data_IF_370502087210
#
_entry.id   IF_370502087210
#
_cell.length_a   1.000
_cell.length_b   1.000
_cell.length_c   1.000
_cell.angle_alpha   90.00
_cell.angle_beta   90.00
_cell.angle_gamma   90.00
#
_symmetry.space_group_name_H-M   'P 1'
#
loop_
_entity.id
_entity.type
_entity.pdbx_description
1 polymer ?
#
# COMPACT_ATOMS: atom_id res chain seq x y z
N UNK A 1 -12.18 6.88 -11.82
CA UNK A 1 -12.84 8.31 -10.99
C UNK A 1 -12.85 9.34 -11.80
N UNK A 2 -11.11 9.69 -12.25
CA UNK A 2 -10.52 10.12 -12.91
C UNK A 2 -10.43 9.82 -15.08
N UNK A 3 -10.82 8.72 -15.08
CA UNK A 3 -10.50 8.00 -15.85
C UNK A 3 -11.94 8.19 -17.21
N UNK A 4 -11.94 8.79 -18.60
CA UNK A 4 -13.10 8.90 -19.28
C UNK A 4 -13.87 7.93 -19.45
N UNK A 5 -13.59 6.66 -18.51
CA UNK A 5 -14.62 5.28 -18.75
C UNK A 5 -15.59 4.94 -17.73
N UNK A 6 -15.50 6.28 -16.86
CA UNK A 6 -16.69 6.43 -15.64
C UNK A 6 -17.38 7.92 -15.95
N UNK A 7 -18.64 7.96 -15.79
CA UNK A 7 -19.21 9.45 -15.88
C UNK A 7 -19.84 9.15 -14.40
N UNK A 8 -20.12 10.45 -13.11
CA UNK A 8 -20.52 10.30 -12.31
C UNK A 8 -21.87 11.03 -12.73
N UNK A 9 -22.96 9.89 -11.97
CA UNK A 9 -24.50 10.09 -12.06
C UNK A 9 -24.81 11.89 -11.50
N UNK A 10 -26.04 12.81 -11.89
CA UNK A 10 -26.12 13.99 -11.89
C UNK A 10 -26.46 14.23 -10.00
N UNK A 11 -26.90 12.94 -9.30
CA UNK A 11 -26.81 13.32 -7.84
C UNK A 11 -25.58 13.51 -7.27
N UNK A 12 -24.60 12.39 -7.73
CA UNK A 12 -23.46 12.39 -7.62
C UNK A 12 -22.25 13.96 -7.82
N UNK A 13 -22.83 14.22 -8.96
CA UNK A 13 -21.56 15.73 -9.17
C UNK A 13 -22.59 17.07 -8.01
N UNK A 14 -23.48 16.44 -7.02
CA UNK A 14 -24.03 17.88 -6.54
C UNK A 14 -22.57 17.26 -5.02
N UNK A 15 -21.75 16.73 -4.68
CA UNK A 15 -21.35 15.77 -3.65
C UNK A 15 -19.40 16.30 -4.17
N UNK A 16 -19.44 17.22 -3.08
CA UNK A 16 -17.50 17.95 -3.20
C UNK A 16 -16.66 16.32 -4.05
N UNK A 17 -16.91 15.09 -4.14
CA UNK A 17 -16.36 13.50 -4.20
C UNK A 17 -17.50 13.09 -5.12
N UNK A 18 -17.38 13.00 -6.41
CA UNK A 18 -16.13 12.96 -7.07
C UNK A 18 -16.53 14.58 -7.42
N UNK A 19 -15.28 15.50 -7.76
CA UNK A 19 -15.77 16.60 -8.81
C UNK A 19 -15.59 16.75 -9.44
N UNK A 20 -16.80 16.68 -11.08
CA UNK A 20 -16.77 16.65 -12.24
C UNK A 20 -15.60 17.54 -12.94
N UNK A 21 -15.60 18.70 -12.59
CA UNK A 21 -14.74 20.00 -13.03
C UNK A 21 -13.25 19.29 -12.95
N UNK A 22 -13.15 18.35 -11.89
CA UNK A 22 -11.71 18.07 -12.22
C UNK A 22 -10.79 17.28 -13.08
N UNK A 23 -12.03 16.24 -13.77
CA UNK A 23 -12.57 15.05 -14.78
C UNK A 23 -11.64 16.54 -15.70
N UNK A 24 -12.73 17.18 -16.21
CA UNK A 24 -12.31 18.03 -17.20
C UNK A 24 -11.00 19.05 -16.89
N UNK A 25 -10.16 18.62 -16.55
CA UNK A 25 -8.76 19.34 -16.04
C UNK A 25 -8.45 20.57 -15.30
N UNK A 26 -9.82 20.62 -14.36
CA UNK A 26 -9.54 21.82 -13.40
C UNK A 26 -8.93 21.27 -11.90
N UNK A 27 -7.88 20.88 -12.32
CA UNK A 27 -6.56 20.47 -11.34
C UNK A 27 -5.73 21.61 -11.70
N UNK A 28 -5.33 22.19 -9.94
CA UNK A 28 -4.12 23.14 -9.92
C UNK A 28 -3.40 22.45 -8.89
N UNK A 29 -1.90 23.04 -8.86
CA UNK A 29 -1.32 22.40 -7.78
C UNK A 29 -1.61 22.86 -6.31
N UNK A 30 -2.51 23.83 -6.24
CA UNK A 30 -3.62 23.74 -4.75
C UNK A 30 -4.69 23.24 -4.70
N UNK A 31 -5.05 22.79 -5.78
CA UNK A 31 -6.33 22.00 -5.22
C UNK A 31 -6.23 20.69 -4.42
N UNK A 32 -7.04 20.92 -3.80
CA UNK A 32 -7.71 20.35 -2.15
C UNK A 32 -8.48 19.32 -2.93
N UNK A 33 -8.37 18.02 -2.52
CA UNK A 33 -9.60 16.41 -2.58
C UNK A 33 -9.26 15.51 -1.39
N UNK A 34 -10.17 14.29 -1.26
CA UNK A 34 -10.45 14.01 -0.54
C UNK A 34 -9.09 12.72 -0.14
N UNK A 35 -8.33 13.21 -1.42
CA UNK A 35 -6.91 11.95 -1.50
C UNK A 35 -5.91 12.63 -0.76
N UNK A 36 -5.93 14.05 -0.26
CA UNK A 36 -5.15 14.57 0.71
C UNK A 36 -3.99 13.47 1.64
N UNK A 37 -3.11 12.76 1.07
CA UNK A 37 -2.55 11.78 2.25
C UNK A 37 -1.92 12.66 3.30
N UNK A 38 -1.26 13.51 2.83
CA UNK A 38 -0.28 14.65 4.21
C UNK A 38 -1.26 15.33 5.39
N UNK A 39 -2.41 15.15 5.18
CA UNK A 39 -2.95 15.51 6.29
C UNK A 39 -3.41 14.00 7.15
N UNK A 40 -3.76 13.08 6.61
CA UNK A 40 -4.63 12.33 7.13
C UNK A 40 -3.13 10.96 7.77
N UNK A 41 -2.58 11.07 6.68
CA UNK A 41 -1.91 9.68 7.16
C UNK A 41 -0.44 9.34 7.99
N UNK A 42 0.37 10.71 8.04
CA UNK A 42 0.87 10.80 9.47
C UNK A 42 0.22 10.47 10.65
N UNK A 43 -1.23 10.85 10.97
CA UNK A 43 -1.87 10.70 12.18
C UNK A 43 -1.78 9.05 12.34
N UNK A 44 -2.24 8.97 11.33
CA UNK A 44 -2.73 6.75 11.50
C UNK A 44 -1.42 6.14 11.17
N UNK A 45 -0.64 6.46 10.81
CA UNK A 45 1.20 6.35 10.96
C UNK A 45 1.10 6.52 12.83
N UNK A 46 1.37 6.85 13.40
CA UNK A 46 1.59 7.23 14.57
C UNK A 46 0.38 6.28 15.68
N UNK A 47 -0.82 6.45 15.06
CA UNK A 47 -2.03 5.25 16.00
C UNK A 47 -1.27 3.97 15.50
N UNK A 48 -1.03 3.27 14.36
CA UNK A 48 -0.83 2.23 14.55
C UNK A 48 0.91 2.17 15.17
N UNK A 49 1.63 3.28 15.32
CA UNK A 49 2.62 2.31 16.09
C UNK A 49 2.44 2.64 17.58
N UNK A 50 1.48 3.52 18.12
CA UNK A 50 1.11 3.65 19.42
C UNK A 50 0.38 1.71 19.97
N UNK A 51 -0.40 1.69 18.76
CA UNK A 51 -1.74 0.34 18.87
C UNK A 51 -0.16 -0.66 19.03
N UNK A 52 0.76 -0.63 18.34
CA UNK A 52 2.05 -2.08 18.29
C UNK A 52 2.37 -1.67 19.53
N UNK A 53 2.72 -0.59 20.22
CA UNK A 53 3.56 -0.29 21.28
C UNK A 53 2.40 -0.90 22.54
N UNK A 54 1.59 -0.66 22.31
CA UNK A 54 0.54 -0.83 23.91
C UNK A 54 -0.35 -1.77 23.99
N UNK A 55 -0.72 -2.78 22.68
CA UNK A 55 -1.64 -4.06 22.47
C UNK A 55 -0.88 -5.28 23.20
N UNK A 56 -1.62 -6.04 24.16
CA UNK A 56 -0.76 -7.48 25.16
C UNK A 56 -1.93 -8.08 25.81
N UNK A 57 -1.77 -8.99 25.18
CA UNK A 57 -2.60 -10.46 25.81
C UNK A 57 -2.88 -9.79 27.09
N UNK A 58 -4.66 -9.95 27.23
CA UNK A 58 -4.95 -9.83 28.83
C UNK A 58 -5.22 -11.27 29.74
N UNK A 59 -4.75 -11.17 30.57
CA UNK A 59 -4.92 -12.63 31.87
C UNK A 59 -6.39 -13.11 31.52
N UNK A 60 -6.50 -13.86 31.28
CA UNK A 60 -8.63 -14.30 31.50
C UNK A 60 -8.95 -13.87 30.98
N UNK A 61 -8.89 -12.94 29.48
CA UNK A 61 -9.35 -12.91 28.37
C UNK A 61 -9.81 -13.65 27.10
N UNK A 62 -10.69 -13.11 26.37
CA UNK A 62 -10.73 -14.01 25.13
C UNK A 62 -10.22 -13.35 24.21
N UNK A 63 -8.72 -12.76 24.69
CA UNK A 63 -7.49 -12.11 23.51
C UNK A 63 -6.50 -13.10 23.96
N UNK A 64 -6.23 -14.05 22.89
CA UNK A 64 -5.21 -14.72 23.41
C UNK A 64 -3.60 -14.07 22.66
N UNK A 65 -2.35 -14.19 23.16
CA UNK A 65 -1.34 -13.78 22.27
C UNK A 65 -1.25 -13.74 21.07
N UNK A 66 -2.00 -15.40 20.40
CA UNK A 66 -1.77 -15.35 19.11
C UNK A 66 -2.13 -14.43 18.51
N UNK A 67 -3.76 -14.23 18.56
CA UNK A 67 -4.14 -13.04 18.48
C UNK A 67 -3.59 -11.45 18.15
N UNK A 68 -2.94 -11.57 19.14
CA UNK A 68 -2.71 -10.11 19.82
C UNK A 68 -1.05 -10.15 18.64
N UNK A 69 -0.63 -10.73 18.22
CA UNK A 69 0.48 -11.09 17.40
C UNK A 69 0.44 -10.77 16.02
N UNK A 70 -1.24 -11.04 15.30
CA UNK A 70 -1.90 -11.08 14.38
C UNK A 70 -2.10 -9.25 14.65
N UNK A 71 -2.43 -9.06 15.31
CA UNK A 71 -2.77 -8.12 15.29
C UNK A 71 -2.07 -6.56 15.12
N UNK A 72 -0.62 -7.21 15.97
CA UNK A 72 0.76 -6.40 15.31
C UNK A 72 1.14 -6.18 14.03
N UNK A 73 1.07 -7.93 13.21
CA UNK A 73 1.21 -7.84 12.24
C UNK A 73 0.89 -6.76 11.21
N UNK A 74 -0.91 -6.79 11.50
CA UNK A 74 -1.42 -6.35 10.94
C UNK A 74 -1.17 -4.60 10.78
N UNK A 75 -1.10 -4.10 12.23
CA UNK A 75 -0.92 -2.91 12.25
C UNK A 75 0.84 -2.68 11.94
N UNK A 76 1.81 -3.17 11.94
CA UNK A 76 2.80 -3.30 10.96
C UNK A 76 2.99 -2.99 9.72
N UNK A 77 2.16 -3.87 8.94
CA UNK A 77 1.61 -3.91 7.50
C UNK A 77 0.88 -2.52 7.26
N UNK A 78 0.21 -1.96 7.86
CA UNK A 78 -0.25 -0.75 7.86
C UNK A 78 0.28 0.64 7.94
N UNK A 79 1.04 0.53 8.77
CA UNK A 79 2.57 1.74 9.11
C UNK A 79 2.74 1.91 7.70
N UNK A 80 3.64 0.27 7.17
CA UNK A 80 4.09 0.45 6.12
C UNK A 80 3.61 1.06 4.66
N UNK A 81 2.43 -0.08 4.51
CA UNK A 81 1.22 0.67 3.90
C UNK A 81 1.04 2.48 3.62
N UNK A 82 0.81 2.99 4.60
CA UNK A 82 0.77 4.46 4.90
C UNK A 82 1.83 5.11 4.15
N UNK A 83 3.15 5.01 5.13
CA UNK A 83 4.41 5.30 4.66
C UNK A 83 4.63 5.28 3.33
N UNK A 84 4.28 3.78 2.40
CA UNK A 84 4.16 3.81 1.10
C UNK A 84 3.39 4.62 0.43
N UNK A 85 2.16 5.22 0.66
CA UNK A 85 1.21 5.86 -0.10
C UNK A 85 1.43 7.00 0.09
N UNK A 86 2.40 8.00 1.25
CA UNK A 86 3.03 9.06 1.15
C UNK A 86 3.97 9.20 0.32
N UNK A 87 4.91 8.01 0.16
CA UNK A 87 6.00 8.12 -0.97
C UNK A 87 5.88 7.91 -2.59
N UNK A 88 4.46 7.08 -2.46
CA UNK A 88 3.86 7.08 -4.14
C UNK A 88 3.27 8.90 -4.32
N UNK A 89 2.51 9.37 -3.49
CA UNK A 89 2.26 10.21 -4.37
C UNK A 89 2.94 11.73 -3.56
N UNK A 90 3.75 11.85 -3.09
CA UNK A 90 5.00 12.98 -2.85
C UNK A 90 6.60 12.88 -2.91
N UNK A 91 6.82 11.81 -3.08
CA UNK A 91 8.18 11.19 -3.91
C UNK A 91 8.79 11.04 -2.24
N UNK A 92 10.51 11.81 -2.09
CA UNK A 92 10.90 11.59 -0.87
C UNK A 92 10.44 12.41 0.02
N UNK A 93 10.20 11.76 1.57
CA UNK A 93 9.26 12.25 2.62
C UNK A 93 9.98 12.47 4.07
N UNK A 94 9.82 13.21 4.53
CA UNK A 94 10.22 13.00 6.29
C UNK A 94 9.88 11.70 6.64
N UNK A 95 10.80 11.03 7.11
CA UNK A 95 10.83 9.32 7.56
C UNK A 95 12.01 9.36 8.99
N UNK A 96 10.71 9.07 9.65
CA UNK A 96 10.73 8.62 10.93
C UNK A 96 10.19 7.37 11.41
N UNK A 97 10.71 5.83 10.90
CA UNK A 97 9.69 4.69 11.25
C UNK A 97 10.16 4.51 13.19
N UNK A 98 8.80 4.02 13.23
CA UNK A 98 8.79 4.10 14.88
C UNK A 98 8.98 4.62 15.90
N UNK A 99 8.79 5.51 14.72
CA UNK A 99 8.73 6.92 16.25
C UNK A 99 7.37 7.38 16.85
N UNK A 100 7.03 7.63 18.20
CA UNK A 100 6.14 8.34 18.88
C UNK A 100 6.23 9.73 19.17
N UNK A 101 6.23 10.55 19.10
CA UNK A 101 6.34 11.71 19.48
C UNK A 101 5.58 12.12 21.01
N UNK A 102 6.78 11.98 21.47
CA UNK A 102 6.45 12.54 23.43
C UNK A 102 5.04 13.73 23.46
N UNK A 103 4.28 13.75 24.70
CA UNK A 103 3.29 15.16 24.65
C UNK A 103 4.24 16.69 25.17
N UNK A 104 5.99 16.56 25.41
CA UNK A 104 6.24 17.89 25.85
C UNK A 104 7.17 18.19 24.35
N UNK A 105 6.88 17.61 23.23
CA UNK A 105 8.05 17.65 22.02
C UNK A 105 7.90 19.40 21.94
N UNK A 106 9.09 19.39 21.00
CA UNK A 106 9.38 21.08 20.57
C UNK A 106 9.12 20.80 19.04
N UNK A 107 9.01 22.09 18.12
CA UNK A 107 8.94 22.08 16.69
C UNK A 107 9.86 21.76 15.98
N UNK A 108 10.85 21.92 16.83
CA UNK A 108 12.50 21.42 16.54
C UNK A 108 12.77 19.85 16.28
N UNK A 109 11.82 19.08 17.00
CA UNK A 109 12.20 17.65 16.90
C UNK A 109 11.19 17.05 16.12
N UNK A 110 10.26 17.53 15.20
CA UNK A 110 9.20 16.92 14.55
C UNK A 110 9.77 17.73 13.33
N UNK A 111 10.81 18.80 12.84
CA UNK A 111 11.28 18.94 11.83
C UNK A 111 12.37 17.82 11.07
N UNK A 112 12.07 17.19 10.69
CA UNK A 112 12.51 15.51 10.35
C UNK A 112 13.08 15.80 8.40
N UNK A 113 13.99 15.96 8.42
CA UNK A 113 14.09 15.99 6.96
C UNK A 113 13.78 14.78 6.20
N UNK A 114 13.66 15.46 5.05
CA UNK A 114 13.44 13.91 3.78
C UNK A 114 14.30 12.85 3.50
N UNK A 115 14.56 11.71 3.51
CA UNK A 115 15.08 10.58 3.34
C UNK A 115 15.22 10.38 1.43
N UNK A 116 16.35 9.75 1.40
CA UNK A 116 16.44 9.01 0.18
C UNK A 116 15.52 8.31 -0.19
N UNK A 117 14.63 8.73 -1.00
CA UNK A 117 14.03 7.15 -1.96
C UNK A 117 14.21 5.78 -1.62
N UNK A 118 15.48 5.41 -2.10
CA UNK A 118 16.22 3.76 -1.94
C UNK A 118 15.74 3.62 -0.42
N UNK A 119 16.13 4.28 0.46
CA UNK A 119 15.82 3.89 1.96
C UNK A 119 14.59 3.73 2.61
N UNK A 120 13.64 4.80 2.20
CA UNK A 120 12.71 4.75 2.62
C UNK A 120 11.95 3.01 1.30
N UNK A 121 12.35 2.92 0.67
CA UNK A 121 11.82 1.52 0.23
C UNK A 121 12.19 0.11 0.66
N UNK A 122 13.24 0.41 0.85
CA UNK A 122 14.49 -0.69 1.73
C UNK A 122 13.71 -1.05 2.61
N UNK A 123 13.49 0.29 3.66
CA UNK A 123 12.82 -0.23 4.85
C UNK A 123 11.69 -0.53 5.10
N UNK A 124 10.37 -0.16 3.68
CA UNK A 124 9.09 -0.88 3.86
C UNK A 124 9.44 -2.16 3.42
N UNK A 125 10.16 -2.63 2.20
CA UNK A 125 10.38 -4.00 1.65
C UNK A 125 10.64 -4.95 2.90
N UNK A 126 11.21 -4.58 3.76
CA UNK A 126 11.58 -5.24 5.05
C UNK A 126 9.89 -5.48 6.04
N UNK A 127 9.48 -4.62 6.49
CA UNK A 127 8.54 -4.54 6.94
C UNK A 127 7.18 -5.03 6.66
N UNK A 128 7.05 -4.43 5.31
CA UNK A 128 5.74 -5.87 4.91
C UNK A 128 6.36 -7.42 4.34
N UNK A 129 7.40 -7.55 4.17
CA UNK A 129 7.82 -8.84 4.35
C UNK A 129 7.88 -9.63 5.91
N UNK A 130 8.46 -9.13 6.71
CA UNK A 130 8.30 -9.59 8.31
C UNK A 130 6.69 -9.44 8.17
N UNK A 131 5.59 -8.78 8.50
CA UNK A 131 4.34 -8.77 8.11
C UNK A 131 3.86 -9.96 8.00
N UNK A 132 3.64 -10.13 6.29
CA UNK A 132 3.61 -11.23 5.57
C UNK A 132 3.87 -12.66 6.25
N UNK A 133 5.27 -12.83 6.98
CA UNK A 133 5.88 -13.90 7.53
C UNK A 133 4.59 -14.18 8.94
N UNK A 134 4.11 -13.60 9.57
CA UNK A 134 3.18 -13.73 10.98
C UNK A 134 1.88 -13.80 10.24
N UNK A 135 1.10 -13.16 8.89
CA UNK A 135 -0.51 -13.29 9.39
C UNK A 135 -0.34 -14.90 7.92
N UNK A 136 -1.78 -15.16 8.64
CA UNK A 136 -2.40 -16.58 7.32
C UNK A 136 -2.12 -15.57 5.94
N UNK A 137 -2.12 -16.99 4.89
CA UNK A 137 -2.37 -16.45 3.75
C UNK A 137 -4.12 -16.08 3.44
N UNK A 138 -5.21 -16.76 3.86
CA UNK A 138 -6.44 -16.85 3.64
C UNK A 138 -7.06 -17.16 5.26
N UNK A 139 -8.40 -16.02 5.93
CA UNK A 139 -8.50 -16.10 7.01
C UNK A 139 -9.90 -17.42 7.03
N UNK A 140 -9.96 -18.13 7.88
CA UNK A 140 -10.69 -19.73 7.26
C UNK A 140 -11.99 -19.13 8.17
N UNK A 141 -12.19 -17.83 9.05
CA UNK A 141 -13.48 -17.70 9.68
C UNK A 141 -13.87 -16.81 8.66
N UNK A 142 -15.04 -16.14 8.27
CA UNK A 142 -15.81 -15.43 7.58
C UNK A 142 -16.28 -13.59 8.28
N UNK A 143 -15.81 -14.31 10.09
CA UNK A 143 -15.62 -12.36 10.91
C UNK A 143 -14.55 -12.37 10.39
N UNK A 144 -13.61 -13.10 10.08
CA UNK A 144 -12.14 -12.48 9.80
C UNK A 144 -12.11 -11.91 8.34
N UNK A 145 -12.97 -12.20 7.65
CA UNK A 145 -13.13 -11.65 6.29
C UNK A 145 -12.50 -10.07 6.11
N UNK A 146 -11.84 -9.58 5.20
CA UNK A 146 -11.65 -8.46 5.24
C UNK A 146 -10.12 -7.94 5.91
N UNK A 147 -9.76 -8.80 6.87
CA UNK A 147 -8.63 -8.21 7.89
C UNK A 147 -7.17 -8.52 7.16
N UNK A 148 -6.27 -8.15 6.97
CA UNK A 148 -4.92 -8.34 6.26
C UNK A 148 -4.47 -9.54 6.46
N UNK A 149 -3.85 -9.96 5.32
CA UNK A 149 -3.79 -11.61 5.21
C UNK A 149 -1.64 -11.46 4.46
N UNK A 150 -1.32 -12.49 4.57
CA UNK A 150 -0.02 -12.46 3.98
C UNK A 150 0.10 -12.04 2.82
N UNK A 151 -1.10 -12.41 1.64
CA UNK A 151 -0.92 -12.26 0.50
C UNK A 151 -1.15 -10.80 -0.15
N UNK A 152 -1.56 -10.25 0.70
CA UNK A 152 -1.94 -8.64 0.70
C UNK A 152 -1.18 -7.97 1.25
N UNK A 153 -0.13 -8.62 2.33
CA UNK A 153 1.49 -7.67 2.34
C UNK A 153 2.25 -8.27 1.01
N UNK A 154 2.19 -9.09 0.76
CA UNK A 154 3.05 -9.35 -0.43
C UNK A 154 2.81 -8.81 -2.05
N UNK A 155 1.55 -8.19 -2.04
CA UNK A 155 1.08 -7.26 -3.38
C UNK A 155 1.56 -6.47 -3.27
N UNK A 156 0.98 -5.52 -2.01
CA UNK A 156 1.66 -4.42 -2.10
C UNK A 156 2.95 -4.38 -1.87
N UNK A 157 3.79 -5.29 -1.31
CA UNK A 157 5.57 -5.43 -1.41
C UNK A 157 5.73 -5.22 -2.50
N UNK A 158 5.20 -6.02 -3.86
CA UNK A 158 5.62 -6.36 -5.52
C UNK A 158 5.33 -5.54 -5.97
N UNK A 159 4.42 -4.29 -6.04
CA UNK A 159 3.64 -3.27 -6.71
C UNK A 159 4.57 -2.03 -6.36
N UNK A 160 5.73 -2.04 -5.16
CA UNK A 160 5.92 -1.29 -4.44
C UNK A 160 7.62 -1.17 -5.34
N UNK A 161 7.89 -2.37 -5.05
CA UNK A 161 9.06 -2.94 -5.82
C UNK A 161 9.36 -2.64 -7.31
N UNK A 162 7.74 -3.08 -7.54
CA UNK A 162 7.70 -2.57 -9.53
C UNK A 162 8.14 -0.89 -9.47
N UNK A 163 7.13 -0.57 -8.44
CA UNK A 163 7.43 1.01 -8.95
C UNK A 163 8.84 1.66 -9.12
N UNK A 164 9.40 0.96 -7.86
CA UNK A 164 10.57 1.84 -7.28
C UNK A 164 11.75 1.01 -8.55
N UNK A 165 11.36 0.34 -9.05
CA UNK A 165 11.86 -0.51 -10.59
C UNK A 165 11.94 0.77 -11.62
N UNK A 166 10.52 1.09 -11.84
CA UNK A 166 10.56 1.79 -13.36
C UNK A 166 11.21 3.22 -13.66
N UNK A 167 11.85 3.30 -14.75
CA UNK A 167 11.96 4.76 -15.71
C UNK A 167 11.92 5.97 -14.67
N UNK A 168 10.58 5.90 -13.61
CA UNK A 168 10.29 7.43 -13.43
C UNK A 168 11.44 7.45 -11.90
N UNK A 169 12.08 6.29 -11.29
CA UNK A 169 12.62 6.72 -10.10
C UNK A 169 13.58 5.51 -10.24
N UNK A 170 14.23 5.05 -11.03
CA UNK A 170 15.43 4.03 -11.10
C UNK A 170 16.13 5.05 -12.56
N UNK A 171 17.57 5.69 -11.86
CA UNK A 171 17.93 6.14 -12.91
C UNK A 171 17.67 7.48 -14.11
N UNK A 172 16.64 8.10 -13.41
CA UNK A 172 15.68 9.39 -13.65
C UNK A 172 16.84 10.89 -13.79
N UNK A 173 17.24 10.84 -14.39
CA UNK A 173 17.94 12.18 -15.02
C UNK A 173 17.83 13.14 -14.32
N UNK A 174 16.22 13.86 -14.74
CA UNK A 174 15.36 14.86 -14.01
C UNK A 174 15.88 14.61 -12.66
N UNK A 175 15.88 13.91 -11.65
CA UNK A 175 16.00 14.61 -10.45
C UNK A 175 17.42 14.57 -10.05
N UNK A 176 18.36 14.78 -10.73
CA UNK A 176 19.61 14.95 -10.56
C UNK A 176 19.95 16.46 -9.62
N UNK A 177 20.73 16.02 -8.91
CA UNK A 177 20.85 17.23 -7.79
C UNK A 177 19.79 17.87 -6.67
N UNK A 178 18.87 16.78 -6.76
CA UNK A 178 17.82 17.01 -5.35
C UNK A 178 18.35 16.39 -4.21
N UNK A 179 18.52 17.30 -3.41
CA UNK A 179 19.12 17.55 -2.07
C UNK A 179 18.25 17.44 -0.82
N UNK A 180 18.02 16.75 -0.10
CA UNK A 180 17.80 17.30 1.23
C UNK A 180 18.60 18.31 1.62
N UNK A 181 18.27 18.96 3.00
CA UNK A 181 19.35 19.99 3.85
C UNK A 181 20.74 19.46 4.31
N UNK A 182 20.39 18.23 4.41
CA UNK A 182 22.14 17.17 5.20
C UNK A 182 22.76 17.23 3.71
N UNK A 183 22.71 17.29 2.97
CA UNK A 183 23.54 17.24 1.76
C UNK A 183 23.06 16.02 0.97
N UNK A 184 22.41 15.01 0.95
CA UNK A 184 22.16 13.59 0.61
C UNK A 184 21.19 13.95 -0.46
N UNK A 185 22.03 13.19 -1.57
CA UNK A 185 20.78 12.95 -2.78
C UNK A 185 19.93 12.43 -2.52
N UNK A 186 18.47 12.94 -3.06
CA UNK A 186 17.28 12.11 -2.72
C UNK A 186 16.56 11.45 -3.66
N UNK A 187 17.29 11.11 -4.73
CA UNK A 187 17.02 9.83 -5.75
C UNK A 187 18.75 9.36 -6.24
N UNK A 188 18.58 8.20 -6.71
CA UNK A 188 19.62 7.79 -6.81
C UNK A 188 19.66 8.07 -8.58
N UNK A 189 20.35 8.82 -9.22
CA UNK A 189 20.38 9.06 -10.90
C UNK A 189 20.98 8.28 -11.35
N UNK A 190 21.51 6.93 -10.75
CA UNK A 190 22.08 5.50 -11.21
C UNK A 190 21.25 4.71 -11.77
N UNK A 191 20.79 4.08 -13.00
CA UNK A 191 20.48 3.05 -13.43
C UNK A 191 20.90 1.66 -12.43
N UNK A 192 19.75 1.34 -12.11
CA UNK A 192 20.09 -0.43 -11.06
C UNK A 192 19.30 -1.57 -11.71
N UNK A 193 19.75 -2.49 -12.56
CA UNK A 193 19.07 -3.76 -12.93
C UNK A 193 18.83 -4.69 -12.11
N UNK A 194 19.22 -4.13 -10.82
CA UNK A 194 19.21 -5.33 -9.62
C UNK A 194 17.76 -4.88 -9.01
N UNK A 195 17.06 -3.73 -9.03
CA UNK A 195 15.91 -3.33 -8.69
C UNK A 195 14.67 -3.87 -9.38
N UNK A 196 15.05 -4.36 -10.24
CA UNK A 196 13.98 -4.98 -11.65
C UNK A 196 14.30 -6.73 -11.05
N UNK A 197 15.62 -7.01 -10.75
CA UNK A 197 15.49 -8.52 -10.51
C UNK A 197 14.55 -8.53 -8.73
N UNK A 198 14.82 -7.79 -8.35
CA UNK A 198 14.44 -7.68 -6.50
C UNK A 198 12.63 -7.58 -6.81
N UNK A 199 12.11 -6.72 -7.48
CA UNK A 199 10.85 -6.69 -8.41
C UNK A 199 10.10 -8.07 -9.11
N UNK A 200 10.98 -8.87 -9.37
CA UNK A 200 10.58 -9.60 -10.42
C UNK A 200 10.86 -10.82 -9.24
N UNK A 201 11.69 -10.97 -8.56
CA UNK A 201 11.36 -12.28 -7.17
C UNK A 201 10.53 -11.76 -6.50
N UNK A 202 10.03 -10.72 -6.26
CA UNK A 202 8.89 -10.39 -5.04
C UNK A 202 7.06 -10.80 -5.76
N UNK A 203 7.18 -10.03 -6.75
CA UNK A 203 6.15 -10.58 -7.47
C UNK A 203 6.10 -12.31 -8.15
N UNK A 204 6.78 -13.13 -7.77
CA UNK A 204 6.95 -14.21 -7.85
C UNK A 204 6.74 -15.55 -6.73
N UNK A 205 7.42 -14.48 -5.94
CA UNK A 205 7.01 -14.82 -4.44
C UNK A 205 5.70 -14.50 -3.75
N UNK A 206 4.93 -13.77 -4.65
CA UNK A 206 3.59 -13.40 -4.48
C UNK A 206 2.74 -14.44 -5.17
N UNK A 207 3.40 -14.77 -5.97
CA UNK A 207 2.07 -15.95 -7.09
C UNK A 207 2.49 -16.95 -6.62
N UNK A 208 3.78 -17.86 -6.03
CA UNK A 208 3.79 -19.01 -5.37
C UNK A 208 2.64 -19.05 -4.25
N UNK A 209 2.76 -17.92 -3.39
CA UNK A 209 2.24 -17.85 -2.01
C UNK A 209 0.55 -17.99 -2.58
N UNK A 210 0.18 -17.23 -3.15
CA UNK A 210 -1.35 -17.02 -3.96
C UNK A 210 -1.74 -18.52 -4.09
N UNK A 211 -0.97 -19.03 -5.21
CA UNK A 211 -1.27 -20.09 -5.65
C UNK A 211 -1.47 -21.23 -4.72
N UNK A 212 -0.72 -21.07 -3.87
CA UNK A 212 -0.87 -22.38 -2.54
C UNK A 212 -1.96 -21.90 -1.55
N UNK A 213 -2.00 -20.76 -1.60
CA UNK A 213 -3.23 -20.41 -0.52
C UNK A 213 -4.85 -20.17 -1.49
N UNK A 214 -4.77 -20.90 -2.99
CA UNK A 214 -6.27 -21.33 -3.50
C UNK A 214 -6.54 -19.99 -4.24
N UNK A 215 -5.71 -18.90 -4.29
CA UNK A 215 -6.29 -17.43 -5.37
C UNK A 215 -5.60 -18.12 -6.94
N UNK A 216 -7.11 -18.03 -7.62
CA UNK A 216 -6.37 -18.22 -8.88
C UNK A 216 -7.97 -16.99 -9.67
N UNK A 217 -7.35 -17.43 -11.00
CA UNK A 217 -7.85 -16.29 -12.18
C UNK A 217 -9.19 -17.01 -12.28
N UNK A 218 -10.45 -16.14 -12.04
CA UNK A 218 -12.10 -16.40 -12.09
C UNK A 218 -11.67 -16.77 -13.94
N UNK A 219 -12.37 -18.09 -13.77
CA UNK A 219 -12.41 -18.65 -15.23
C UNK A 219 -13.71 -18.83 -15.70
N UNK A 220 -14.80 -18.98 -17.13
CA UNK A 220 -15.77 -19.64 -17.30
C UNK A 220 -15.06 -20.78 -18.91
N UNK A 221 -15.83 -21.60 -18.90
CA UNK A 221 -15.50 -22.70 -19.48
C UNK A 221 -16.53 -22.36 -21.22
N UNK A 222 -16.41 -22.75 -22.40
CA UNK A 222 -17.45 -22.89 -23.10
C UNK A 222 -17.83 -24.12 -23.04
N UNK A 223 -18.91 -24.19 -23.95
CA UNK A 223 -19.54 -25.32 -24.06
C UNK A 223 -18.52 -27.06 -24.98
N UNK A 224 -17.47 -26.53 -25.33
CA UNK A 224 -16.44 -27.51 -25.71
C UNK A 224 -15.41 -27.64 -24.50
N UNK A 225 -15.54 -27.31 -23.45
CA UNK A 225 -15.07 -27.64 -22.13
C UNK A 225 -13.56 -26.23 -22.13
N UNK A 226 -13.47 -25.63 -22.90
CA UNK A 226 -11.79 -24.64 -23.10
C UNK A 226 -12.40 -23.46 -22.06
N UNK A 227 -11.17 -22.44 -21.27
CA UNK A 227 -11.69 -21.31 -21.06
C UNK A 227 -11.99 -20.27 -21.87
N UNK A 228 -13.01 -19.85 -21.85
CA UNK A 228 -13.92 -18.60 -22.22
C UNK A 228 -13.24 -17.42 -22.26
N UNK A 229 -12.21 -16.09 -22.53
CA UNK A 229 -11.82 -15.17 -22.23
C UNK A 229 -12.62 -14.51 -21.37
N UNK A 230 -13.76 -14.11 -22.70
CA UNK A 230 -14.65 -13.06 -23.04
C UNK A 230 -15.94 -13.36 -21.46
N UNK A 231 -16.49 -14.10 -21.50
CA UNK A 231 -17.23 -15.06 -20.48
C UNK A 231 -16.53 -14.84 -19.00
N UNK A 232 -15.60 -15.54 -19.11
CA UNK A 232 -14.78 -15.02 -17.87
C UNK A 232 -14.60 -13.24 -17.58
N UNK A 233 -14.06 -12.71 -18.28
CA UNK A 233 -13.68 -11.16 -17.67
C UNK A 233 -15.18 -10.54 -17.52
N UNK A 234 -16.65 -11.04 -18.40
CA UNK A 234 -17.54 -10.16 -18.15
C UNK A 234 -18.94 -10.46 -16.91
N UNK A 235 -18.27 -12.16 -16.71
CA UNK A 235 -19.11 -12.98 -15.23
C UNK A 235 -18.38 -12.42 -13.96
N UNK A 236 -16.91 -11.84 -14.23
CA UNK A 236 -16.20 -11.56 -13.18
C UNK A 236 -17.10 -10.19 -12.58
N UNK A 237 -17.29 -9.25 -13.56
CA UNK A 237 -18.03 -7.53 -12.89
C UNK A 237 -19.52 -7.95 -12.20
N UNK A 238 -19.96 -9.29 -12.92
CA UNK A 238 -21.34 -9.25 -12.48
C UNK A 238 -21.60 -10.39 -11.34
N UNK A 239 -20.35 -11.28 -10.86
CA UNK A 239 -20.59 -11.69 -9.77
C UNK A 239 -20.52 -11.29 -8.30
N UNK A 240 -21.79 -11.65 -7.71
CA UNK A 240 -21.87 -11.32 -6.42
C UNK A 240 -20.96 -11.91 -5.42
N UNK A 241 -20.29 -10.99 -4.67
CA UNK A 241 -19.93 -11.49 -3.43
C UNK A 241 -20.49 -12.88 -2.66
N UNK A 242 -21.92 -13.16 -2.70
CA UNK A 242 -22.33 -14.34 -1.93
C UNK A 242 -22.11 -15.49 -3.10
N UNK A 243 -22.13 -15.18 -4.47
CA UNK A 243 -21.95 -16.35 -5.17
C UNK A 243 -20.72 -16.83 -5.78
N UNK A 244 -18.99 -16.01 -4.82
CA UNK A 244 -17.75 -16.37 -5.26
C UNK A 244 -17.44 -16.93 -3.98
N UNK A 245 -17.49 -18.23 -3.99
CA UNK A 245 -16.36 -18.92 -3.11
C UNK A 245 -15.03 -18.59 -3.09
#
# INVERSE_FOLDING_TARGET
>A
VFADDLTASARWQQWDWPNITKIFGGWTPNTQWAGNFWDGLPRKIRQTYIFIERVHALPDSDLPQREVDYMKAEARFLAAYYWWQLLEAYGPIPFRPNYIAPTDFTLSDLMVGQRPFDEVVSHLDNEMLEASKQLPAVWQSVEKYGRITSVMCLTVRAKMLLFAASPLVNGNEWYIGHKNKEGEELFNSTYSQEKWVKAAEACKQLLDVAEQAGYRLYVEYNDEGEIDPFTSLENLWFTKFQDGN
#
